data_IF_061693922761
#
_entry.id   IF_061693922761
#
_cell.length_a   1.000
_cell.length_b   1.000
_cell.length_c   1.000
_cell.angle_alpha   90.00
_cell.angle_beta   90.00
_cell.angle_gamma   90.00
#
_symmetry.space_group_name_H-M   'P 1'
#
loop_
_entity.id
_entity.type
_entity.pdbx_description
1 polymer ?
#
# COMPACT_ATOMS: atom_id res chain seq x y z
N UNK A 1 23.50 10.57 -2.01
CA UNK A 1 23.63 11.64 -3.30
C UNK A 1 24.71 11.13 -4.01
N UNK A 2 24.26 11.27 -5.40
CA UNK A 2 25.19 10.41 -6.39
C UNK A 2 25.63 11.94 -7.48
N UNK A 3 26.91 11.73 -7.05
CA UNK A 3 27.56 13.20 -8.01
C UNK A 3 27.77 12.94 -9.37
N UNK A 4 27.06 13.59 -10.37
CA UNK A 4 27.21 13.72 -11.67
C UNK A 4 26.17 12.52 -12.36
N UNK A 5 25.04 12.61 -11.82
CA UNK A 5 23.97 11.55 -12.28
C UNK A 5 23.35 12.87 -13.33
N UNK A 6 23.00 12.20 -14.79
CA UNK A 6 22.70 12.74 -15.98
C UNK A 6 21.03 12.86 -15.90
N UNK A 7 20.35 11.45 -15.57
CA UNK A 7 19.37 10.90 -15.99
C UNK A 7 18.67 9.65 -15.10
N UNK A 8 17.49 9.95 -14.77
CA UNK A 8 16.64 9.14 -14.34
C UNK A 8 15.59 9.18 -14.95
N UNK A 9 14.84 7.65 -14.91
CA UNK A 9 13.29 7.32 -15.56
C UNK A 9 13.00 6.85 -14.37
N UNK A 10 11.63 7.27 -14.45
CA UNK A 10 10.41 6.69 -13.23
C UNK A 10 9.48 6.33 -14.08
N UNK A 11 9.21 4.82 -13.96
CA UNK A 11 8.35 3.84 -14.86
C UNK A 11 7.05 3.45 -13.87
N UNK A 12 7.43 2.85 -12.17
CA UNK A 12 6.59 2.68 -11.11
C UNK A 12 5.71 3.55 -11.31
N UNK A 13 3.84 2.94 -11.73
CA UNK A 13 2.89 4.33 -10.97
C UNK A 13 2.64 4.83 -9.64
N UNK A 14 2.94 3.79 -8.95
CA UNK A 14 3.10 4.74 -7.34
C UNK A 14 4.14 5.61 -6.95
N UNK A 15 5.45 5.45 -7.50
CA UNK A 15 6.08 6.77 -7.87
C UNK A 15 6.00 7.53 -8.90
N UNK A 16 5.26 7.30 -10.03
CA UNK A 16 5.14 8.31 -10.94
C UNK A 16 3.93 8.71 -9.91
N UNK A 17 2.96 8.51 -9.63
CA UNK A 17 2.12 9.38 -8.91
C UNK A 17 2.70 10.32 -7.86
N UNK A 18 3.57 9.57 -6.70
CA UNK A 18 4.34 10.65 -5.98
C UNK A 18 4.93 11.57 -6.90
N UNK A 19 5.85 11.82 -7.88
CA UNK A 19 6.51 12.47 -8.18
C UNK A 19 5.70 13.53 -9.20
N UNK A 20 4.77 13.03 -9.73
CA UNK A 20 4.33 13.80 -10.94
C UNK A 20 2.32 13.91 -10.71
N UNK A 21 2.01 13.78 -9.64
CA UNK A 21 0.45 13.65 -9.19
C UNK A 21 -0.79 12.51 -10.28
N UNK A 22 0.36 11.94 -11.01
CA UNK A 22 -0.60 11.22 -11.86
C UNK A 22 -0.14 9.79 -11.93
N UNK A 23 -1.12 8.27 -12.21
CA UNK A 23 -0.74 7.12 -12.92
C UNK A 23 -1.11 7.04 -14.46
N UNK A 24 -0.84 7.78 -15.29
CA UNK A 24 -0.96 7.64 -16.93
C UNK A 24 -0.04 6.36 -17.19
N UNK A 25 -0.47 5.84 -18.50
CA UNK A 25 0.75 4.89 -18.68
C UNK A 25 1.58 6.12 -19.78
N UNK A 26 2.86 5.89 -19.22
CA UNK A 26 4.05 6.64 -19.09
C UNK A 26 5.23 6.27 -18.90
N UNK A 27 5.90 7.57 -18.35
CA UNK A 27 7.47 7.44 -17.45
C UNK A 27 7.52 9.11 -17.67
N UNK A 28 8.28 9.51 -16.29
CA UNK A 28 9.01 10.65 -15.72
C UNK A 28 10.19 10.34 -15.91
N UNK A 29 11.19 11.55 -16.96
CA UNK A 29 12.56 11.41 -17.16
C UNK A 29 12.49 12.81 -16.13
N UNK A 30 13.51 12.40 -15.12
CA UNK A 30 14.26 13.42 -14.75
C UNK A 30 15.85 13.88 -15.02
N UNK A 31 16.27 15.22 -15.50
CA UNK A 31 17.17 15.36 -15.32
C UNK A 31 17.78 16.53 -14.44
N UNK A 32 18.99 16.81 -14.37
CA UNK A 32 19.53 17.94 -13.19
C UNK A 32 19.07 19.19 -13.68
N UNK A 33 18.54 19.62 -15.02
CA UNK A 33 17.85 20.76 -15.37
C UNK A 33 16.33 20.89 -15.89
N UNK A 34 15.59 19.70 -16.01
CA UNK A 34 14.23 19.39 -16.29
C UNK A 34 13.96 18.04 -15.56
N UNK A 35 12.11 18.79 -15.81
CA UNK A 35 11.22 16.82 -15.72
C UNK A 35 10.68 17.22 -16.22
N UNK A 36 10.53 15.95 -17.42
CA UNK A 36 9.31 15.89 -18.25
C UNK A 36 8.43 14.73 -18.18
N UNK A 37 7.15 14.26 -18.16
CA UNK A 37 6.36 13.14 -17.99
C UNK A 37 5.99 12.82 -19.51
N UNK A 38 6.19 11.51 -19.86
CA UNK A 38 6.09 11.19 -21.42
C UNK A 38 4.76 10.38 -21.13
N UNK A 39 3.95 10.94 -21.82
CA UNK A 39 2.48 10.12 -21.73
C UNK A 39 2.04 9.24 -22.92
N UNK A 40 2.00 8.07 -22.54
CA UNK A 40 1.80 6.75 -24.20
C UNK A 40 0.33 7.00 -24.54
N UNK A 41 -0.43 7.10 -23.37
CA UNK A 41 -2.44 7.02 -23.03
C UNK A 41 -3.07 7.96 -21.89
N UNK A 42 -4.26 8.13 -22.54
CA UNK A 42 -5.17 9.69 -21.72
C UNK A 42 -4.19 10.68 -21.49
N UNK A 43 -3.27 11.03 -22.48
CA UNK A 43 -2.61 12.48 -22.41
C UNK A 43 -3.35 13.52 -21.47
N UNK A 44 -4.64 13.86 -21.82
CA UNK A 44 -5.39 15.28 -21.43
C UNK A 44 -5.53 14.67 -19.84
N UNK A 45 -6.09 13.34 -19.77
CA UNK A 45 -5.95 13.35 -18.29
C UNK A 45 -4.46 13.42 -17.07
N UNK A 46 -3.52 12.97 -18.16
CA UNK A 46 -2.47 13.30 -17.38
C UNK A 46 -2.41 15.19 -17.14
N UNK A 47 -2.57 15.85 -18.11
CA UNK A 47 -2.46 17.32 -18.40
C UNK A 47 -3.42 17.60 -17.30
N UNK A 48 -4.28 17.63 -16.62
CA UNK A 48 -5.73 17.46 -15.64
C UNK A 48 -5.35 17.60 -14.70
N UNK A 49 -4.82 16.34 -14.06
CA UNK A 49 -4.13 15.65 -12.67
C UNK A 49 -2.74 15.85 -12.51
N UNK A 50 -2.02 16.42 -13.35
CA UNK A 50 -0.69 16.73 -12.86
C UNK A 50 0.12 18.22 -12.67
N UNK A 51 0.74 18.24 -11.93
CA UNK A 51 1.19 19.72 -11.40
C UNK A 51 2.69 20.06 -12.05
N UNK A 52 3.19 19.16 -13.23
CA UNK A 52 4.15 19.26 -13.75
C UNK A 52 4.09 20.17 -14.98
N UNK A 53 4.86 20.97 -15.25
CA UNK A 53 4.36 22.16 -16.31
C UNK A 53 5.11 21.38 -17.71
N UNK A 54 5.93 20.28 -17.77
CA UNK A 54 6.41 19.75 -19.28
C UNK A 54 5.72 18.87 -19.16
N UNK A 55 4.43 18.53 -19.67
CA UNK A 55 3.78 16.90 -20.22
C UNK A 55 4.02 17.14 -21.76
N UNK A 56 4.03 15.29 -22.11
CA UNK A 56 4.62 15.45 -23.65
C UNK A 56 3.69 14.26 -23.69
N UNK A 57 3.01 14.37 -24.91
CA UNK A 57 2.94 13.00 -25.87
C UNK A 57 3.93 11.95 -26.09
N UNK A 58 3.63 10.99 -25.96
CA UNK A 58 4.67 9.72 -26.91
C UNK A 58 4.12 8.45 -27.20
N UNK A 59 4.50 8.20 -28.50
CA UNK A 59 3.97 6.94 -29.01
C UNK A 59 4.93 5.61 -28.67
N UNK A 60 6.38 6.02 -28.78
CA UNK A 60 6.82 5.26 -27.98
C UNK A 60 8.17 5.43 -27.51
N UNK A 61 9.27 4.35 -26.83
CA UNK A 61 10.74 5.08 -26.56
C UNK A 61 11.56 6.24 -27.47
N UNK A 62 10.88 5.59 -28.66
CA UNK A 62 12.02 6.49 -29.97
C UNK A 62 11.80 7.82 -30.12
N UNK A 63 10.46 8.03 -29.57
CA UNK A 63 9.89 9.60 -29.44
C UNK A 63 11.54 10.30 -27.75
N UNK A 64 11.09 9.62 -27.18
CA UNK A 64 12.60 9.85 -26.04
C UNK A 64 13.89 10.16 -26.85
N UNK A 65 13.85 8.66 -27.63
CA UNK A 65 15.53 9.03 -28.48
C UNK A 65 15.62 9.94 -29.10
N UNK A 66 14.51 10.19 -29.70
CA UNK A 66 14.59 11.45 -30.37
C UNK A 66 15.14 13.11 -30.02
N UNK A 67 14.50 12.86 -28.83
CA UNK A 67 14.20 13.95 -27.55
C UNK A 67 15.54 14.44 -26.89
N UNK A 68 16.15 13.90 -26.37
CA UNK A 68 17.41 12.97 -25.51
C UNK A 68 18.65 12.92 -26.32
N UNK A 69 19.18 13.86 -27.12
CA UNK A 69 20.71 13.56 -27.98
C UNK A 69 21.27 15.08 -27.34
N UNK A 70 22.81 14.95 -26.85
CA UNK A 70 23.32 13.40 -27.12
C UNK A 70 22.57 12.64 -25.68
N UNK A 71 22.70 11.14 -25.89
CA UNK A 71 22.16 10.45 -24.63
C UNK A 71 23.31 9.98 -23.49
N UNK A 72 22.94 10.12 -22.43
CA UNK A 72 23.98 10.20 -21.21
C UNK A 72 24.04 8.64 -21.45
N UNK A 73 25.66 8.43 -20.86
CA UNK A 73 26.47 7.09 -20.91
C UNK A 73 25.45 6.09 -19.79
N UNK A 74 25.19 6.60 -18.46
CA UNK A 74 24.49 6.41 -17.41
C UNK A 74 23.01 6.76 -17.10
N UNK A 75 22.18 5.69 -16.71
CA UNK A 75 20.62 5.50 -16.97
C UNK A 75 20.52 5.42 -15.12
N UNK A 76 19.45 5.85 -14.52
CA UNK A 76 19.11 5.61 -13.09
C UNK A 76 17.67 5.18 -13.60
N UNK A 77 17.52 3.92 -13.16
CA UNK A 77 15.94 2.75 -13.07
C UNK A 77 15.44 2.64 -11.39
N UNK A 78 14.17 1.91 -11.75
CA UNK A 78 13.62 1.42 -11.05
C UNK A 78 13.49 0.30 -11.10
N UNK A 79 14.57 -0.68 -10.50
CA UNK A 79 15.46 -2.07 -10.63
C UNK A 79 14.38 -3.07 -10.32
N UNK A 80 13.63 -2.72 -9.37
CA UNK A 80 12.84 -3.62 -8.66
C UNK A 80 11.50 -3.85 -9.60
N UNK A 81 10.67 -3.27 -9.93
CA UNK A 81 9.78 -3.01 -10.50
C UNK A 81 9.70 -2.85 -12.08
N UNK A 82 10.55 -2.85 -12.84
CA UNK A 82 10.80 -2.70 -14.37
C UNK A 82 10.90 -3.71 -14.89
N UNK A 83 10.21 -4.40 -15.26
CA UNK A 83 10.17 -5.78 -16.25
C UNK A 83 11.34 -6.14 -17.15
N UNK A 84 11.71 -7.02 -17.29
CA UNK A 84 12.65 -7.26 -18.39
C UNK A 84 12.49 -6.86 -20.13
N UNK A 85 11.48 -6.95 -20.02
CA UNK A 85 10.62 -6.40 -21.23
C UNK A 85 10.42 -5.18 -21.50
N UNK A 86 10.20 -4.62 -20.31
CA UNK A 86 10.02 -3.05 -20.46
C UNK A 86 11.37 -2.23 -20.61
N UNK A 87 12.38 -3.23 -19.57
CA UNK A 87 13.82 -3.00 -19.77
C UNK A 87 14.31 -2.90 -21.21
N UNK A 88 14.00 -4.32 -21.60
CA UNK A 88 14.44 -4.53 -23.34
C UNK A 88 14.20 -3.62 -23.93
N UNK A 89 13.35 -3.44 -24.04
CA UNK A 89 12.40 -2.34 -25.07
C UNK A 89 12.76 -0.89 -24.97
N UNK A 90 13.14 -0.17 -24.00
CA UNK A 90 13.77 0.76 -23.48
C UNK A 90 15.12 1.00 -23.82
N UNK A 91 15.64 -0.13 -23.47
CA UNK A 91 17.29 -0.12 -24.29
C UNK A 91 17.12 -0.26 -25.98
N UNK A 92 16.42 -0.76 -26.75
CA UNK A 92 16.28 -0.85 -27.78
C UNK A 92 16.65 0.72 -29.01
N UNK A 93 16.13 1.34 -27.78
CA UNK A 93 15.84 3.11 -28.56
C UNK A 93 16.77 3.73 -27.91
N UNK A 94 16.92 3.83 -26.71
CA UNK A 94 18.04 4.25 -25.30
C UNK A 94 18.69 3.54 -25.10
N UNK A 95 20.12 3.25 -26.10
CA UNK A 95 21.26 1.79 -25.46
C UNK A 95 22.18 2.68 -24.34
N UNK A 96 21.40 3.34 -23.46
CA UNK A 96 22.19 3.69 -21.99
C UNK A 96 23.83 2.26 -22.35
N UNK A 97 25.05 3.14 -22.32
CA UNK A 97 26.13 2.21 -21.59
C UNK A 97 26.22 1.62 -20.78
N UNK A 98 25.36 2.13 -19.31
CA UNK A 98 25.63 1.44 -17.96
C UNK A 98 24.45 2.08 -17.45
N UNK A 99 23.84 1.52 -16.08
CA UNK A 99 22.68 1.79 -15.47
C UNK A 99 23.44 1.46 -14.07
N UNK A 100 22.42 2.45 -13.27
CA UNK A 100 22.18 1.89 -11.58
C UNK A 100 20.53 2.11 -10.71
N UNK A 101 20.27 1.29 -10.39
CA UNK A 101 19.20 1.30 -9.72
C UNK A 101 19.09 2.53 -8.51
N UNK A 102 17.99 2.85 -8.43
CA UNK A 102 17.50 4.45 -7.49
C UNK A 102 16.71 3.69 -6.69
N UNK A 103 15.76 2.38 -6.61
CA UNK A 103 14.67 2.16 -5.52
C UNK A 103 15.16 2.65 -4.23
N UNK A 104 15.96 2.92 -3.72
CA UNK A 104 16.37 3.10 -2.46
C UNK A 104 16.26 4.70 -1.91
N UNK A 105 16.88 5.48 -3.08
CA UNK A 105 16.67 6.71 -2.51
C UNK A 105 15.16 6.95 -3.12
N UNK A 106 14.16 6.55 -3.98
CA UNK A 106 13.08 6.91 -3.99
C UNK A 106 12.25 6.32 -2.58
N UNK A 107 12.47 5.27 -1.87
CA UNK A 107 12.41 4.83 -0.62
C UNK A 107 12.84 6.04 0.55
N UNK A 108 13.76 6.49 0.72
CA UNK A 108 14.63 7.34 1.56
C UNK A 108 13.81 8.91 1.02
N UNK A 109 13.34 9.10 -0.10
CA UNK A 109 12.46 10.54 -0.15
C UNK A 109 11.12 10.52 0.35
N UNK A 110 10.22 9.16 0.33
CA UNK A 110 9.02 8.72 0.62
C UNK A 110 9.11 8.62 1.99
N UNK A 111 10.10 8.42 2.56
CA UNK A 111 10.24 7.91 4.64
C UNK A 111 9.40 9.15 5.05
N UNK A 112 10.39 10.42 4.84
CA UNK A 112 9.92 11.35 5.66
C UNK A 112 8.76 12.20 5.24
N UNK A 113 7.64 12.09 5.47
CA UNK A 113 6.28 12.49 4.73
C UNK A 113 6.34 14.44 4.95
N UNK A 114 5.58 14.81 4.00
CA UNK A 114 5.37 16.21 4.26
C UNK A 114 3.89 16.54 4.73
N UNK A 115 4.05 17.67 5.40
CA UNK A 115 2.37 18.01 6.01
C UNK A 115 1.03 17.55 5.24
N UNK A 116 1.35 18.17 3.83
CA UNK A 116 0.22 17.34 2.99
C UNK A 116 0.12 15.87 3.04
N UNK A 117 1.03 14.78 2.90
CA UNK A 117 1.00 13.76 3.27
C UNK A 117 0.54 13.36 4.25
N UNK A 118 0.66 14.01 5.59
CA UNK A 118 0.38 13.79 6.93
C UNK A 118 -1.01 13.79 6.52
N UNK A 119 -1.28 14.97 6.69
CA UNK A 119 -2.78 15.30 6.19
C UNK A 119 -4.01 14.18 5.49
N UNK A 120 -3.34 13.45 4.97
CA UNK A 120 -4.07 12.28 4.21
C UNK A 120 -3.87 10.86 4.85
N UNK A 121 -2.84 11.02 5.24
CA UNK A 121 -2.37 9.85 6.15
C UNK A 121 -3.82 9.76 7.62
N UNK A 122 -3.65 10.86 8.41
CA UNK A 122 -4.70 11.59 9.16
C UNK A 122 -5.95 11.03 9.21
N UNK A 123 -6.34 11.81 7.92
CA UNK A 123 -7.80 11.16 7.22
C UNK A 123 -7.93 10.05 7.23
N UNK A 124 -7.07 8.91 6.35
CA UNK A 124 -6.82 7.47 6.79
C UNK A 124 -7.32 7.33 8.32
N UNK A 125 -6.28 7.39 8.91
CA UNK A 125 -6.82 6.88 10.28
C UNK A 125 -7.62 7.19 11.00
N UNK A 126 -8.27 8.50 10.80
CA UNK A 126 -9.93 8.63 11.20
C UNK A 126 -11.09 8.27 10.54
N UNK A 127 -10.47 7.35 9.68
CA UNK A 127 -11.71 6.76 8.92
C UNK A 127 -11.27 4.94 9.77
N UNK A 128 -10.09 4.89 9.50
CA UNK A 128 -9.68 3.30 10.56
C UNK A 128 -10.52 3.32 12.02
N UNK A 129 -10.19 4.41 12.52
CA UNK A 129 -10.74 4.33 14.08
C UNK A 129 -12.09 4.26 13.96
N UNK A 130 -13.18 5.12 13.13
CA UNK A 130 -14.54 5.08 13.04
C UNK A 130 -14.96 3.43 12.96
N UNK A 131 -14.49 2.91 12.11
CA UNK A 131 -14.91 1.82 11.26
C UNK A 131 -14.55 0.64 11.74
N UNK A 132 -13.10 0.13 12.70
CA UNK A 132 -12.74 -0.63 13.10
C UNK A 132 -13.22 -0.45 14.91
N UNK A 133 -12.97 0.68 15.23
CA UNK A 133 -13.08 0.62 16.76
C UNK A 133 -14.75 1.29 17.07
N UNK A 134 -15.87 1.97 16.26
CA UNK A 134 -16.93 2.06 16.65
C UNK A 134 -17.91 1.59 15.89
N UNK A 135 -17.52 1.14 14.72
CA UNK A 135 -18.93 0.42 14.09
C UNK A 135 -18.26 -1.13 13.59
N UNK A 136 -17.35 -1.41 14.22
CA UNK A 136 -17.07 -3.05 13.53
C UNK A 136 -17.93 -4.29 14.68
N UNK A 137 -18.48 -3.65 15.68
CA UNK A 137 -19.10 -4.09 16.76
C UNK A 137 -20.45 -4.59 16.52
N UNK A 138 -20.91 -3.14 15.57
CA UNK A 138 -22.03 -3.78 15.02
C UNK A 138 -22.36 -4.83 14.36
N UNK A 139 -21.60 -4.78 13.64
CA UNK A 139 -21.30 -6.35 12.22
C UNK A 139 -20.93 -7.58 12.71
N UNK A 140 -20.08 -7.36 14.05
CA UNK A 140 -19.56 -8.67 14.77
C UNK A 140 -21.04 -9.27 15.48
N UNK A 141 -21.63 -10.27 14.73
CA UNK A 141 -23.30 -10.55 15.19
C UNK A 141 -23.23 -12.45 14.88
N UNK A 142 -23.98 -13.47 15.69
CA UNK A 142 -24.14 -14.56 15.81
C UNK A 142 -24.58 -14.93 13.98
N UNK A 143 -23.71 -15.76 13.34
CA UNK A 143 -23.81 -15.93 12.13
C UNK A 143 -23.09 -15.40 10.89
N UNK A 144 -22.75 -14.53 11.30
CA UNK A 144 -22.19 -13.74 10.29
C UNK A 144 -20.92 -14.45 9.65
N UNK A 145 -20.84 -14.53 8.41
CA UNK A 145 -19.45 -14.61 7.76
C UNK A 145 -18.18 -14.02 7.82
N UNK A 146 -17.05 -14.77 7.40
CA UNK A 146 -15.90 -13.78 7.59
C UNK A 146 -15.62 -13.00 6.41
N UNK A 147 -16.54 -13.02 5.47
CA UNK A 147 -15.95 -12.45 4.06
C UNK A 147 -17.70 -11.56 4.57
N UNK A 148 -18.70 -11.66 4.46
CA UNK A 148 -20.00 -10.81 5.25
C UNK A 148 -19.20 -9.71 6.04
N UNK A 149 -18.65 -9.92 6.84
CA UNK A 149 -18.05 -9.02 7.80
C UNK A 149 -16.84 -7.69 7.10
N UNK A 150 -16.25 -8.86 7.00
CA UNK A 150 -14.87 -7.74 5.83
C UNK A 150 -15.69 -6.94 4.65
N UNK A 151 -16.62 -7.12 4.11
CA UNK A 151 -17.06 -6.52 2.93
C UNK A 151 -17.98 -5.23 3.40
N UNK A 152 -18.62 -5.59 4.61
CA UNK A 152 -19.82 -4.86 5.35
C UNK A 152 -18.43 -3.37 5.78
N UNK A 153 -17.44 -3.96 6.50
CA UNK A 153 -16.73 -2.93 6.96
C UNK A 153 -15.69 -1.80 5.77
N UNK A 154 -15.74 -2.61 4.53
CA UNK A 154 -14.74 -2.31 3.70
C UNK A 154 -16.07 -1.26 2.91
N UNK A 155 -17.15 -1.72 2.92
CA UNK A 155 -18.26 -0.52 2.65
C UNK A 155 -18.24 0.88 2.94
N UNK A 156 -18.50 0.33 4.43
CA UNK A 156 -18.20 1.37 5.58
C UNK A 156 -16.84 2.56 5.76
N UNK A 157 -15.48 2.35 5.06
CA UNK A 157 -14.64 2.68 4.86
C UNK A 157 -15.00 3.71 3.51
N UNK A 158 -15.34 2.94 2.42
CA UNK A 158 -15.25 3.49 1.02
C UNK A 158 -16.49 4.78 1.21
N UNK A 159 -17.66 4.34 2.12
CA UNK A 159 -18.69 5.59 2.15
C UNK A 159 -18.07 6.68 2.85
N UNK A 160 -17.30 6.80 3.78
CA UNK A 160 -16.15 7.44 4.51
C UNK A 160 -15.12 8.23 3.37
N UNK A 161 -15.12 7.35 2.22
CA UNK A 161 -13.55 8.37 1.56
C UNK A 161 -12.71 7.40 1.62
N UNK A 162 -12.59 6.35 1.80
CA UNK A 162 -11.34 5.35 1.40
C UNK A 162 -11.33 5.32 0.46
N UNK A 163 -10.15 4.90 -0.55
CA UNK A 163 -10.17 4.55 -1.86
C UNK A 163 -10.33 3.00 -2.06
N UNK A 164 -10.12 1.93 -1.53
CA UNK A 164 -10.43 1.39 -1.01
C UNK A 164 -9.34 -0.11 -1.65
N UNK A 165 -8.31 0.47 -1.46
CA UNK A 165 -7.26 -0.44 -2.48
C UNK A 165 -5.99 -0.22 -1.32
N UNK A 166 -5.17 -1.54 -0.83
CA UNK A 166 -3.73 -0.92 -0.41
C UNK A 166 -3.05 -1.41 -1.54
N UNK A 167 -1.87 -1.21 -1.42
CA UNK A 167 -0.34 -0.84 -2.23
C UNK A 167 0.34 -1.35 -1.37
N UNK A 168 1.07 -2.56 -2.28
CA UNK A 168 2.46 -2.96 -1.56
C UNK A 168 3.77 -2.84 -2.40
N UNK A 169 5.00 -2.71 -2.08
CA UNK A 169 5.79 -2.48 -2.84
C UNK A 169 6.52 -3.90 -3.08
N UNK A 170 5.28 -4.78 -3.66
CA UNK A 170 5.71 -6.08 -4.37
C UNK A 170 4.73 -6.32 -5.23
N UNK A 171 5.64 -6.75 -6.67
CA UNK A 171 4.83 -7.08 -7.71
C UNK A 171 3.52 -8.08 -7.58
N UNK A 172 2.34 -7.65 -8.20
CA UNK A 172 1.24 -7.49 -7.34
C UNK A 172 1.06 -7.24 -6.51
N UNK A 173 1.05 -7.27 -5.39
CA UNK A 173 0.98 -6.55 -4.29
C UNK A 173 0.00 -5.50 -3.93
N UNK A 174 -1.82 -5.90 -4.47
CA UNK A 174 -2.71 -5.11 -4.06
C UNK A 174 -3.78 -5.84 -3.47
N UNK A 175 -4.23 -5.24 -2.31
CA UNK A 175 -5.20 -6.11 -1.35
C UNK A 175 -6.25 -5.06 -1.17
N UNK A 176 -7.45 -5.85 -1.24
CA UNK A 176 -8.69 -5.31 -1.57
C UNK A 176 -9.51 -5.77 -0.38
N UNK A 177 -9.69 -5.06 0.46
CA UNK A 177 -10.65 -5.57 1.74
C UNK A 177 -9.78 -5.97 3.12
N UNK A 178 -8.56 -6.26 2.67
CA UNK A 178 -7.89 -7.08 4.04
C UNK A 178 -8.44 -8.03 4.54
N UNK A 179 -8.18 -8.66 5.58
CA UNK A 179 -8.19 -9.98 6.55
C UNK A 179 -9.82 -10.21 7.12
N UNK A 180 -10.27 -10.39 7.56
CA UNK A 180 -11.25 -11.18 8.92
C UNK A 180 -11.31 -12.59 8.63
N UNK A 181 -11.06 -12.87 10.63
CA UNK A 181 -11.06 -14.09 10.66
C UNK A 181 -11.43 -14.62 11.79
N UNK A 182 -11.99 -15.56 11.99
CA UNK A 182 -12.54 -16.21 12.88
C UNK A 182 -11.94 -17.49 14.14
N UNK A 183 -11.55 -17.06 15.43
CA UNK A 183 -10.66 -18.56 15.65
C UNK A 183 -9.84 -19.24 15.46
N UNK A 184 -10.08 -20.35 15.04
CA UNK A 184 -9.23 -20.94 14.47
C UNK A 184 -8.51 -20.62 12.82
N UNK A 185 -9.57 -19.76 11.92
CA UNK A 185 -8.83 -19.28 10.75
C UNK A 185 -8.02 -18.09 11.30
N UNK A 186 -8.02 -17.60 12.01
CA UNK A 186 -6.66 -16.70 12.24
C UNK A 186 -5.61 -17.17 12.36
N UNK A 187 -5.48 -18.68 13.00
CA UNK A 187 -4.02 -19.43 13.01
C UNK A 187 -3.47 -20.00 11.63
N UNK A 188 -3.95 -19.51 10.72
CA UNK A 188 -3.33 -19.89 9.39
C UNK A 188 -2.27 -19.51 8.86
N UNK A 189 -1.14 -20.11 9.06
CA UNK A 189 -0.10 -18.94 8.26
C UNK A 189 -0.16 -19.04 6.71
N UNK A 190 -0.03 -17.44 6.50
CA UNK A 190 -0.29 -16.91 5.14
C UNK A 190 1.38 -16.84 4.62
N UNK A 191 1.64 -16.85 2.92
CA UNK A 191 2.77 -16.31 2.49
C UNK A 191 3.24 -14.61 2.51
N UNK A 192 2.08 -14.18 4.03
CA UNK A 192 2.26 -12.69 4.23
C UNK A 192 2.65 -12.88 5.84
N UNK A 193 4.36 -11.87 5.80
CA UNK A 193 4.93 -11.91 7.18
C UNK A 193 4.46 -11.17 8.28
N UNK A 194 2.52 -11.06 8.62
CA UNK A 194 1.92 -10.24 9.30
C UNK A 194 2.17 -11.38 10.88
N UNK A 195 1.19 -10.32 11.47
CA UNK A 195 1.03 -10.84 13.04
C UNK A 195 -0.25 -12.18 13.05
N UNK A 196 -0.86 -11.67 12.10
CA UNK A 196 -2.26 -12.81 11.94
C UNK A 196 -2.10 -13.87 10.95
N UNK A 197 -3.56 -14.70 10.86
CA UNK A 197 -3.32 -15.58 9.59
C UNK A 197 -4.84 -15.67 9.26
N UNK A 198 -5.19 -16.45 8.29
CA UNK A 198 -6.34 -16.54 7.55
C UNK A 198 -6.57 -17.56 6.68
N UNK A 199 -7.95 -18.58 6.72
CA UNK A 199 -7.59 -19.53 6.02
C UNK A 199 -8.22 -18.47 4.41
N UNK A 200 -8.80 -17.75 4.18
CA UNK A 200 -8.89 -16.73 3.09
C UNK A 200 -9.76 -17.24 2.67
N UNK A 201 -10.49 -17.24 1.74
CA UNK A 201 -11.74 -16.98 0.80
C UNK A 201 -11.57 -18.50 0.01
N UNK A 202 -10.30 -18.48 -0.63
CA UNK A 202 -10.02 -20.01 -1.33
C UNK A 202 -8.39 -20.09 -1.49
N UNK A 203 -7.75 -21.02 -1.58
CA UNK A 203 -6.22 -21.34 -1.70
C UNK A 203 -5.96 -20.33 -2.80
N UNK A 204 -6.56 -19.45 -3.82
CA UNK A 204 -5.84 -19.27 -4.71
C UNK A 204 -6.23 -17.55 -4.51
N UNK A 205 -7.31 -17.22 -3.31
CA UNK A 205 -6.87 -15.50 -2.60
C UNK A 205 -7.03 -16.04 -0.93
N UNK A 206 -5.87 -15.65 -0.40
CA UNK A 206 -5.90 -15.59 0.68
C UNK A 206 -6.53 -14.69 1.71
N UNK A 207 -6.69 -13.56 1.12
CA UNK A 207 -7.28 -12.20 1.64
C UNK A 207 -9.35 -12.64 1.98
N UNK A 208 -9.19 -11.68 2.75
CA UNK A 208 -11.11 -11.41 2.76
C UNK A 208 -11.57 -12.31 3.60
N UNK A 209 -11.51 -13.74 3.62
CA UNK A 209 -12.08 -14.54 4.53
C UNK A 209 -13.26 -15.27 3.90
N UNK A 210 -13.94 -16.14 4.49
CA UNK A 210 -14.76 -17.61 4.01
C UNK A 210 -16.09 -17.03 3.96
N UNK A 211 -16.31 -17.00 3.33
CA UNK A 211 -17.95 -16.92 2.80
C UNK A 211 -18.82 -17.88 3.58
N UNK A 212 -18.38 -19.28 3.78
CA UNK A 212 -18.99 -20.40 4.85
C UNK A 212 -18.35 -20.57 6.38
N UNK A 213 -17.38 -19.83 6.36
CA UNK A 213 -16.92 -19.81 8.14
C UNK A 213 -17.95 -19.17 8.96
N UNK A 214 -18.89 -19.37 9.65
CA UNK A 214 -19.75 -18.15 10.39
C UNK A 214 -19.44 -17.92 12.15
N UNK A 215 -19.38 -16.68 12.38
CA UNK A 215 -19.53 -16.71 13.87
C UNK A 215 -20.18 -17.35 14.88
N UNK A 216 -19.42 -17.63 15.71
CA UNK A 216 -19.97 -18.23 16.89
C UNK A 216 -19.75 -17.53 18.29
N UNK A 217 -20.30 -17.64 19.01
CA UNK A 217 -20.55 -16.88 20.55
C UNK A 217 -18.78 -18.10 21.15
N UNK A 218 -17.70 -17.32 21.71
CA UNK A 218 -16.57 -17.92 22.36
C UNK A 218 -15.15 -17.93 20.99
N UNK A 219 -15.73 -17.21 20.27
CA UNK A 219 -14.45 -16.98 19.24
C UNK A 219 -13.90 -15.41 19.06
N UNK A 220 -12.55 -15.05 19.02
CA UNK A 220 -11.83 -14.34 18.92
C UNK A 220 -11.68 -13.79 17.07
N UNK A 221 -12.69 -12.33 17.53
CA UNK A 221 -12.23 -11.86 15.66
C UNK A 221 -11.53 -11.17 15.09
N UNK A 222 -10.67 -11.38 14.75
CA UNK A 222 -9.04 -10.59 14.06
C UNK A 222 -9.59 -10.10 12.59
N UNK A 223 -9.53 -8.82 12.38
CA UNK A 223 -9.93 -8.08 11.71
C UNK A 223 -8.24 -7.03 11.67
N UNK A 224 -7.88 -7.19 10.13
CA UNK A 224 -6.46 -6.30 9.60
C UNK A 224 -7.13 -6.08 8.06
N UNK A 225 -7.66 -4.71 8.26
CA UNK A 225 -7.88 -3.99 6.65
C UNK A 225 -7.23 -3.10 6.58
N UNK A 226 -6.80 -2.78 5.54
CA UNK A 226 -5.93 -1.42 5.07
C UNK A 226 -7.22 -0.16 4.65
N UNK A 227 -6.62 0.56 4.85
CA UNK A 227 -7.81 1.96 4.41
C UNK A 227 -6.69 3.32 3.93
N UNK A 228 -7.35 3.58 3.09
CA UNK A 228 -6.08 4.65 2.15
C UNK A 228 -7.19 5.74 1.65
N UNK A 229 -6.33 7.47 1.67
CA UNK A 229 -7.12 7.91 0.99
C UNK A 229 -6.46 9.14 0.26
N UNK A 230 -6.54 9.04 -1.07
CA UNK A 230 -5.67 9.78 -2.29
C UNK A 230 -4.48 9.22 -2.31
N UNK A 231 -4.15 8.28 -2.20
CA UNK A 231 -3.15 6.79 -2.23
C UNK A 231 -1.84 6.89 -1.18
N UNK A 232 -2.16 7.55 0.12
CA UNK A 232 -1.48 7.15 1.02
C UNK A 232 -2.46 6.25 2.18
N UNK A 233 -2.00 5.55 2.73
CA UNK A 233 -2.48 4.39 3.70
C UNK A 233 -2.17 4.36 4.61
N UNK A 234 -3.08 3.91 5.74
CA UNK A 234 -3.15 3.56 7.47
C UNK A 234 -2.99 1.94 6.95
N UNK A 235 -2.88 1.08 8.45
CA UNK A 235 -2.98 -0.29 8.39
C UNK A 235 -3.22 -0.04 9.99
N UNK A 236 -3.69 -1.16 10.21
CA UNK A 236 -4.84 -1.25 11.57
C UNK A 236 -5.14 -2.92 11.96
N UNK A 237 -4.37 -3.49 12.83
CA UNK A 237 -5.37 -5.06 13.26
C UNK A 237 -5.92 -4.46 14.31
N UNK A 238 -7.28 -5.23 14.43
CA UNK A 238 -7.95 -5.05 15.58
C UNK A 238 -8.86 -6.28 16.68
N UNK A 239 -8.54 -6.86 17.81
CA UNK A 239 -8.91 -8.38 17.72
C UNK A 239 -10.33 -8.08 18.95
N UNK A 240 -11.41 -8.74 18.60
CA UNK A 240 -12.47 -8.69 19.55
C UNK A 240 -12.72 -10.04 19.67
N UNK A 241 -13.24 -10.46 20.95
CA UNK A 241 -13.85 -11.72 21.30
C UNK A 241 -15.50 -11.63 21.32
N UNK A 242 -15.81 -12.76 20.39
CA UNK A 242 -17.74 -12.53 20.24
C UNK A 242 -18.31 -13.50 21.42
N UNK A 243 -18.81 -13.15 22.55
CA UNK A 243 -19.84 -13.94 23.82
C UNK A 243 -19.41 -12.79 24.94
N UNK A 244 -19.71 -13.93 26.01
CA UNK A 244 -19.24 -13.61 27.35
C UNK A 244 -17.98 -14.28 27.62
N UNK A 245 -16.81 -13.18 27.72
CA UNK A 245 -15.63 -13.62 28.07
C UNK A 245 -15.30 -14.12 29.47
N UNK A 246 -16.41 -13.58 30.46
CA UNK A 246 -15.98 -14.04 31.57
C UNK A 246 -16.71 -15.63 32.14
N UNK A 247 -16.78 -15.92 31.00
CA UNK A 247 -17.65 -17.78 31.13
C UNK A 247 -16.66 -18.70 29.97
N UNK A 248 -15.59 -18.07 29.58
CA UNK A 248 -14.47 -18.74 28.80
C UNK A 248 -13.68 -19.10 29.52
N UNK A 249 -13.20 -20.58 29.43
CA UNK A 249 -12.18 -21.72 30.24
C UNK A 249 -10.80 -20.81 30.10
N UNK A 250 -10.18 -19.82 29.04
CA UNK A 250 -9.28 -19.41 28.70
C UNK A 250 -9.47 -17.81 28.82
N UNK A 251 -10.42 -17.41 29.46
CA UNK A 251 -10.66 -15.37 29.53
C UNK A 251 -9.21 -15.09 30.42
N UNK A 252 -8.67 -15.44 31.40
CA UNK A 252 -7.33 -14.92 32.33
C UNK A 252 -5.81 -14.69 31.11
N UNK A 253 -6.00 -16.27 30.21
CA UNK A 253 -5.43 -16.23 29.07
C UNK A 253 -5.37 -14.83 28.16
N UNK A 254 -6.23 -15.03 27.36
CA UNK A 254 -6.75 -14.02 26.45
C UNK A 254 -6.58 -12.40 26.81
N UNK A 255 -7.10 -12.12 28.46
CA UNK A 255 -6.78 -10.86 29.01
C UNK A 255 -5.15 -10.61 28.93
N UNK A 256 -4.30 -11.40 29.33
CA UNK A 256 -3.17 -11.27 29.88
C UNK A 256 -2.49 -10.97 28.46
N UNK A 257 -2.92 -11.80 27.74
CA UNK A 257 -2.37 -11.50 26.31
C UNK A 257 -2.33 -10.07 25.29
N UNK A 258 -4.14 -10.24 25.71
CA UNK A 258 -4.34 -8.18 24.80
C UNK A 258 -3.39 -7.26 25.75
N UNK A 259 -3.77 -7.47 27.29
CA UNK A 259 -3.29 -6.71 27.85
C UNK A 259 -1.02 -6.23 27.57
N UNK A 260 -0.86 -7.28 27.28
CA UNK A 260 0.82 -7.41 26.79
C UNK A 260 0.37 -6.76 25.32
N UNK A 261 0.06 -7.14 24.26
CA UNK A 261 0.08 -6.44 23.25
C UNK A 261 -0.32 -4.92 23.38
N UNK A 262 -1.51 -4.71 23.95
CA UNK A 262 -1.75 -2.97 24.59
C UNK A 262 -0.21 -2.03 25.34
N UNK A 263 0.29 -2.83 26.01
CA UNK A 263 1.79 -2.19 26.80
C UNK A 263 2.95 -2.58 25.63
N UNK A 264 2.54 -3.64 24.79
CA UNK A 264 3.87 -2.89 23.48
C UNK A 264 3.72 -2.11 22.53
N UNK A 265 2.20 -1.91 22.34
CA UNK A 265 1.89 -0.34 21.61
C UNK A 265 1.91 0.42 22.50
N UNK A 266 1.96 0.88 23.51
CA UNK A 266 2.01 1.84 24.29
C UNK A 266 3.81 2.33 24.53
N UNK A 267 4.84 0.95 24.90
CA UNK A 267 5.98 0.83 24.52
C UNK A 267 6.82 1.54 23.46
N UNK A 268 6.53 1.30 22.41
CA UNK A 268 6.74 1.01 21.14
C UNK A 268 6.52 2.53 20.65
N UNK A 269 4.99 3.23 20.96
CA UNK A 269 4.80 4.72 20.58
C UNK A 269 5.77 5.42 21.44
N UNK A 270 5.63 5.30 22.71
CA UNK A 270 6.80 5.94 23.67
C UNK A 270 8.77 5.90 22.94
N UNK A 271 8.89 4.86 22.84
CA UNK A 271 10.37 4.86 22.21
C UNK A 271 10.50 4.95 20.78
N UNK A 272 9.19 5.71 19.99
CA UNK A 272 9.32 6.18 18.52
C UNK A 272 9.67 7.93 18.54
N UNK A 273 10.79 8.04 19.03
CA UNK A 273 10.96 9.66 19.01
C UNK A 273 12.56 10.17 17.85
N UNK A 274 12.02 11.26 17.90
CA UNK A 274 13.48 11.90 16.56
C UNK A 274 14.88 11.75 17.32
N UNK A 275 15.87 10.40 16.38
CA UNK A 275 16.79 10.31 16.46
C UNK A 275 17.20 8.73 17.22
N UNK A 276 16.30 8.31 17.28
CA UNK A 276 16.70 6.80 17.79
C UNK A 276 16.38 5.99 16.45
N UNK A 277 17.71 4.71 17.02
CA UNK A 277 17.53 4.08 15.57
C UNK A 277 16.96 2.41 16.24
N UNK A 278 16.14 1.96 15.41
CA UNK A 278 15.31 1.27 15.23
C UNK A 278 16.14 -0.41 14.76
#
# INVERSE_FOLDING_TARGET
EFPGWEIAIVNHKVNMYYFAGTMQDGVLVIRPQDEILWVRRSYERACNESLLQDIRPMKSFRTLAEFYQPLPAKVYLENKTATLEWQQLLYKYLPFASEAGMDSVISELRLIKSPYELALMRKSGSIHRNVLDELAPRFIVQGVSEAELAVNLYAEMLRRGSHGVARFNLPLGEDVVGLASFGKSGLVKTAFDGPGGTGGTCVAVQSIGSAFRKLQAGRLVYLDIPCGVDGYHTDKTVVYYYGDLDQDPFSDKIRAAYEHCVFLEELTASLLQPGIVI
#
